data_IF_016158045892
#
_entry.id   IF_016158045892
#
_cell.length_a   1.000
_cell.length_b   1.000
_cell.length_c   1.000
_cell.angle_alpha   90.00
_cell.angle_beta   90.00
_cell.angle_gamma   90.00
#
_symmetry.space_group_name_H-M   'P 1'
#
loop_
_entity.id
_entity.type
_entity.pdbx_description
1 polymer ?
#
# COMPACT_ATOMS: atom_id res chain seq x y z
N UNK A 1 25.19 -3.79 -1.92
CA UNK A 1 24.27 -5.05 -1.23
C UNK A 1 23.33 -5.50 -2.02
N UNK A 2 23.30 -6.92 -2.60
CA UNK A 2 22.60 -7.69 -3.29
C UNK A 2 20.92 -7.35 -3.04
N UNK A 3 20.24 -6.45 -3.33
CA UNK A 3 18.89 -6.68 -3.21
C UNK A 3 18.56 -8.06 -4.42
N UNK A 4 18.26 -8.69 -3.70
CA UNK A 4 17.81 -9.76 -4.93
C UNK A 4 16.50 -9.41 -4.72
N UNK A 5 16.12 -8.65 -6.25
CA UNK A 5 14.96 -8.81 -7.00
C UNK A 5 13.87 -10.49 -6.61
N UNK A 6 13.35 -10.32 -5.22
CA UNK A 6 12.59 -11.49 -5.34
C UNK A 6 11.27 -11.60 -6.32
N UNK A 7 11.63 -11.42 -7.18
CA UNK A 7 10.67 -11.95 -8.15
C UNK A 7 9.82 -12.97 -7.49
N UNK A 8 8.74 -12.71 -6.66
CA UNK A 8 7.60 -13.52 -5.84
C UNK A 8 6.99 -14.84 -7.22
N UNK A 9 7.49 -14.29 -8.50
CA UNK A 9 6.46 -15.01 -9.89
C UNK A 9 4.91 -14.68 -9.79
N UNK A 10 4.46 -14.03 -9.10
CA UNK A 10 3.48 -13.58 -8.96
C UNK A 10 2.41 -13.13 -10.20
N UNK A 11 1.64 -13.62 -10.75
CA UNK A 11 1.12 -12.88 -12.08
C UNK A 11 0.70 -11.52 -12.00
N UNK A 12 0.55 -10.58 -12.60
CA UNK A 12 0.19 -9.46 -12.68
C UNK A 12 -1.66 -9.69 -12.63
N UNK A 13 -1.87 -8.41 -11.47
CA UNK A 13 -3.44 -8.64 -11.35
C UNK A 13 -4.32 -7.73 -11.54
N UNK A 14 -5.63 -7.15 -11.98
CA UNK A 14 -6.41 -6.11 -11.99
C UNK A 14 -6.79 -6.10 -10.13
N UNK A 15 -6.36 -5.02 -9.62
CA UNK A 15 -6.79 -4.42 -8.97
C UNK A 15 -8.74 -3.94 -8.27
N UNK A 16 -8.92 -3.79 -6.75
CA UNK A 16 -10.26 -3.58 -6.95
C UNK A 16 -9.70 -1.80 -6.88
N UNK A 17 -11.45 -0.90 -6.72
CA UNK A 17 -11.33 0.03 -7.04
C UNK A 17 -10.40 0.95 -5.99
N UNK A 18 -10.22 0.39 -4.74
CA UNK A 18 -9.58 1.01 -3.50
C UNK A 18 -8.69 -0.03 -2.89
N UNK A 19 -7.92 0.09 -2.63
CA UNK A 19 -6.61 -0.84 -1.57
C UNK A 19 -6.76 -0.18 -0.56
N UNK A 20 -5.89 -0.98 0.70
CA UNK A 20 -6.00 -0.03 2.03
C UNK A 20 -4.12 0.16 2.79
N UNK A 21 -3.77 1.01 3.51
CA UNK A 21 -2.18 0.83 3.88
C UNK A 21 -2.75 1.64 5.46
N UNK A 22 -2.69 0.68 6.47
CA UNK A 22 -2.22 0.99 7.61
C UNK A 22 -1.17 1.34 8.00
N UNK A 23 -1.05 2.71 8.64
CA UNK A 23 0.47 3.62 9.53
C UNK A 23 -0.20 3.87 10.40
N UNK A 24 0.91 5.02 11.27
CA UNK A 24 0.66 5.75 12.06
C UNK A 24 0.70 7.06 11.81
N UNK A 25 0.61 8.38 12.84
CA UNK A 25 0.71 9.43 12.78
C UNK A 25 1.84 10.18 12.13
N UNK A 26 2.91 9.51 12.59
CA UNK A 26 4.62 10.03 12.94
C UNK A 26 4.77 9.73 11.21
N UNK A 27 4.20 8.68 10.49
CA UNK A 27 4.72 8.78 9.10
C UNK A 27 3.92 9.40 8.05
N UNK A 28 2.67 10.00 8.53
CA UNK A 28 2.13 10.81 7.53
C UNK A 28 2.54 12.07 7.49
N UNK A 29 3.68 12.88 7.63
CA UNK A 29 4.04 13.78 6.72
C UNK A 29 4.90 13.28 5.42
N UNK A 30 5.91 12.01 6.02
CA UNK A 30 6.81 11.21 4.90
C UNK A 30 5.95 10.61 4.04
N UNK A 31 4.90 10.28 4.21
CA UNK A 31 3.53 9.61 3.24
C UNK A 31 3.19 10.81 2.58
N UNK A 32 2.99 11.65 2.95
CA UNK A 32 2.39 12.90 1.90
C UNK A 32 3.35 13.53 1.09
N UNK A 33 4.92 13.43 1.12
CA UNK A 33 6.03 14.12 0.68
C UNK A 33 6.00 12.94 -0.70
N UNK A 34 6.38 11.65 -0.05
CA UNK A 34 7.22 11.05 -0.60
C UNK A 34 5.90 9.66 -1.17
N UNK A 35 4.76 9.57 -0.94
CA UNK A 35 3.75 8.42 -0.73
C UNK A 35 4.36 7.00 -0.42
N UNK A 36 3.73 5.87 -0.21
CA UNK A 36 4.20 4.86 0.15
C UNK A 36 5.47 4.33 -0.72
N UNK A 37 6.26 3.85 0.18
CA UNK A 37 7.58 3.27 -0.19
C UNK A 37 7.47 1.96 -0.02
N UNK A 38 8.33 0.96 -0.33
CA UNK A 38 8.39 -0.56 0.21
C UNK A 38 9.43 -0.74 1.70
N UNK A 39 10.05 0.61 1.76
CA UNK A 39 11.32 0.56 2.97
C UNK A 39 12.25 -0.40 3.07
N UNK A 40 12.17 -1.55 3.82
CA UNK A 40 12.80 -2.54 3.96
C UNK A 40 12.26 -3.78 3.25
N UNK A 41 11.69 -3.57 2.23
CA UNK A 41 10.80 -5.07 1.80
C UNK A 41 10.83 -4.82 0.25
N UNK A 42 10.37 -5.52 -0.65
CA UNK A 42 10.74 -5.06 -2.17
C UNK A 42 9.26 -4.28 -2.79
N UNK A 43 8.06 -4.70 -2.32
CA UNK A 43 6.68 -3.89 -2.06
C UNK A 43 6.27 -3.16 -1.35
N UNK A 44 5.79 -2.76 -1.49
CA UNK A 44 4.12 -1.58 -0.87
C UNK A 44 2.74 -2.87 -0.26
N UNK A 45 3.04 -3.56 0.53
CA UNK A 45 1.51 -3.78 0.94
C UNK A 45 0.44 -3.49 1.51
N UNK A 46 -0.31 -3.73 0.97
CA UNK A 46 -1.69 -3.12 0.87
C UNK A 46 -2.98 -4.13 1.17
N UNK A 47 -3.99 -3.70 2.13
CA UNK A 47 -4.99 -4.65 2.35
C UNK A 47 -6.07 -4.42 1.22
N UNK A 48 -7.07 -5.59 1.09
CA UNK A 48 -8.14 -5.42 0.61
C UNK A 48 -9.02 -4.62 1.06
N UNK A 49 -9.44 -4.26 2.56
CA UNK A 49 -10.24 -4.10 3.34
C UNK A 49 -9.78 -2.98 4.65
N UNK A 50 -10.45 -1.87 4.89
CA UNK A 50 -10.05 -0.81 6.23
C UNK A 50 -9.82 -1.93 7.41
N UNK A 51 -10.84 -2.80 7.54
CA UNK A 51 -10.31 -3.78 8.79
C UNK A 51 -9.04 -4.13 9.08
N UNK A 52 -8.46 -4.94 8.02
CA UNK A 52 -7.43 -5.62 8.11
C UNK A 52 -6.62 -4.47 7.90
N UNK A 53 -6.27 -3.52 6.99
CA UNK A 53 -5.35 -2.45 7.21
C UNK A 53 -5.39 -1.86 8.74
N UNK A 54 -6.30 -2.06 9.61
CA UNK A 54 -6.80 -1.40 10.31
C UNK A 54 -6.15 -2.42 11.57
N UNK A 55 -6.27 -3.49 11.46
CA UNK A 55 -5.45 -4.82 12.51
C UNK A 55 -4.06 -4.24 12.16
N UNK A 56 -3.60 -4.36 10.94
CA UNK A 56 -2.01 -4.24 10.55
C UNK A 56 -1.35 -3.10 10.62
N UNK A 57 -2.00 -1.97 10.68
CA UNK A 57 -1.45 -0.62 11.34
C UNK A 57 -0.87 -0.87 13.43
N UNK A 58 -2.12 -1.02 13.60
CA UNK A 58 -3.02 -1.24 15.46
C UNK A 58 -1.09 -1.87 15.74
N UNK A 59 -0.27 -2.59 14.76
CA UNK A 59 0.71 -2.97 15.34
C UNK A 59 1.93 -2.13 15.47
N UNK A 60 2.21 -0.83 15.33
CA UNK A 60 2.38 0.25 15.65
C UNK A 60 2.49 1.18 16.35
N UNK A 61 0.92 0.93 16.99
CA UNK A 61 0.07 2.54 17.53
C UNK A 61 -0.94 2.62 17.21
N UNK A 62 -1.49 3.87 17.34
CA UNK A 62 -3.19 4.11 17.07
C UNK A 62 -2.87 4.30 15.38
N UNK A 63 -3.98 3.16 14.82
CA UNK A 63 -3.68 3.37 13.35
C UNK A 63 -4.06 4.43 12.75
N UNK A 64 -3.56 4.85 11.93
CA UNK A 64 -4.12 5.84 10.45
C UNK A 64 -4.57 4.85 9.17
N UNK A 65 -5.42 4.58 8.46
CA UNK A 65 -5.67 3.86 7.58
C UNK A 65 -5.95 5.26 6.28
N UNK A 66 -5.17 4.80 5.52
CA UNK A 66 -4.76 5.75 4.20
C UNK A 66 -5.83 4.62 2.88
N UNK A 67 -6.70 5.69 1.91
CA UNK A 67 -7.28 4.89 1.08
C UNK A 67 -5.90 4.73 -0.39
N UNK A 68 -5.71 3.27 -1.12
CA UNK A 68 -4.92 3.76 -2.51
C UNK A 68 -6.15 4.02 -3.43
N UNK A 69 -6.44 4.90 -4.54
CA UNK A 69 -6.93 4.30 -5.42
C UNK A 69 -6.31 3.76 -6.57
N UNK A 70 -6.69 2.44 -6.41
CA UNK A 70 -5.55 1.31 -7.29
C UNK A 70 -6.11 1.04 -8.66
N UNK A 71 -7.90 1.54 -9.10
CA UNK A 71 -8.03 1.26 -9.93
C UNK A 71 -7.33 2.39 -11.02
N UNK A 72 -7.53 3.74 -10.84
CA UNK A 72 -6.56 5.17 -11.07
C UNK A 72 -4.91 4.18 -11.31
N UNK A 73 -4.29 4.08 -10.42
CA UNK A 73 -2.65 3.44 -10.29
C UNK A 73 -3.26 2.53 -11.73
N UNK A 74 -3.75 1.60 -11.40
CA UNK A 74 -3.78 0.22 -12.74
C UNK A 74 -3.60 1.08 -14.06
N UNK A 75 -4.68 1.83 -14.25
CA UNK A 75 -5.06 2.58 -15.71
C UNK A 75 -3.75 3.68 -15.70
N UNK A 76 -3.05 4.14 -14.71
CA UNK A 76 -1.47 4.88 -15.32
C UNK A 76 -0.59 4.03 -15.16
N UNK A 77 -0.62 2.73 -15.30
CA UNK A 77 0.27 1.44 -15.73
C UNK A 77 0.75 0.88 -14.67
N UNK A 78 0.11 1.35 -13.55
CA UNK A 78 1.71 0.39 -12.23
C UNK A 78 0.96 -0.60 -12.05
N UNK A 79 1.95 -2.04 -11.39
CA UNK A 79 1.58 -3.25 -11.81
C UNK A 79 1.00 -3.84 -10.17
N UNK A 80 0.14 -4.43 -10.00
CA UNK A 80 0.03 -4.63 -8.91
C UNK A 80 -0.50 -6.82 -8.68
N UNK A 81 0.24 -7.06 -7.96
CA UNK A 81 0.07 -8.18 -7.56
C UNK A 81 -0.30 -8.81 -6.75
N UNK A 82 -1.26 -10.30 -6.43
CA UNK A 82 -1.84 -10.63 -4.88
C UNK A 82 -1.25 -11.51 -4.52
N UNK A 83 -0.74 -12.21 -3.44
CA UNK A 83 -0.31 -12.80 -2.72
C UNK A 83 -1.59 -14.23 -2.61
N UNK A 84 -1.02 -15.39 -2.34
CA UNK A 84 -2.05 -16.40 -2.09
C UNK A 84 -2.81 -16.35 -0.53
N UNK A 85 -2.30 -15.35 0.40
CA UNK A 85 -3.28 -15.23 1.13
C UNK A 85 -4.10 -13.57 1.38
N UNK A 86 -3.97 -12.65 0.13
CA UNK A 86 -4.88 -12.05 -0.30
C UNK A 86 -4.64 -10.79 0.14
N UNK A 87 -2.84 -10.84 0.57
CA UNK A 87 -2.36 -9.15 0.37
C UNK A 87 -1.97 -8.74 -1.24
N UNK A 88 -2.44 -7.17 -1.53
CA UNK A 88 -1.75 -6.75 -2.71
C UNK A 88 -0.36 -6.38 -2.56
N UNK A 89 -0.09 -6.10 -3.62
CA UNK A 89 1.61 -5.92 -3.76
C UNK A 89 2.29 -4.77 -4.54
N UNK A 90 2.82 -3.37 -4.76
CA UNK A 90 2.54 -2.81 -5.93
C UNK A 90 4.05 -2.71 -5.38
N UNK A 91 4.74 -1.82 -6.47
CA UNK A 91 6.36 -1.57 -6.30
C UNK A 91 6.05 -0.09 -5.05
N UNK A 92 5.79 0.73 -5.51
CA UNK A 92 5.19 2.15 -4.79
C UNK A 92 4.03 2.80 -4.53
N UNK A 93 3.40 3.52 -3.88
CA UNK A 93 1.96 4.00 -4.55
C UNK A 93 2.40 6.03 -4.33
N UNK A 94 2.48 6.17 -5.32
CA UNK A 94 2.75 7.85 -5.20
C UNK A 94 1.49 8.71 -4.66
N UNK A 95 1.83 9.79 -3.94
CA UNK A 95 0.93 10.61 -3.10
C UNK A 95 -0.66 10.82 -3.68
N UNK A 96 -0.31 11.27 -4.93
CA UNK A 96 -1.65 11.40 -5.74
C UNK A 96 -2.51 10.40 -5.88
N UNK A 97 -2.58 9.18 -5.69
CA UNK A 97 -3.35 8.00 -5.25
C UNK A 97 -3.57 8.13 -3.95
N UNK A 98 -3.33 8.81 -3.23
CA UNK A 98 -3.40 8.54 -1.59
C UNK A 98 -4.51 8.95 -0.92
N UNK A 99 -5.57 8.49 -0.43
CA UNK A 99 -6.69 9.31 0.15
C UNK A 99 -6.39 9.22 1.97
N UNK A 100 -5.77 10.44 2.06
CA UNK A 100 -5.53 10.82 3.81
C UNK A 100 -7.60 10.85 4.72
N UNK A 101 -7.15 10.16 6.02
CA UNK A 101 -8.39 10.37 6.24
C UNK A 101 -8.80 11.64 6.72
N UNK A 102 -9.77 12.79 6.46
CA UNK A 102 -10.02 13.89 7.00
C UNK A 102 -9.88 14.04 8.16
N UNK A 103 -9.27 15.82 8.72
CA UNK A 103 -9.09 16.17 9.97
C UNK A 103 -10.76 15.70 10.83
N UNK A 104 -10.67 15.29 11.84
CA UNK A 104 -11.84 15.05 13.03
C UNK A 104 -11.82 16.39 13.01
#
# INVERSE_FOLDING_TARGET
GHSVEVDLGLPPATPPEYLYHGTVARNLDAIRAEGLRPMNRHDVHLSPDRETATRVGARRGRPVVLGVDAAAMHRDGHVFRVSANGVWLTEAVPPKYLRFPGPH
#
